data_IF_266309438444
#
_entry.id   IF_266309438444
#
_cell.length_a   1.000
_cell.length_b   1.000
_cell.length_c   1.000
_cell.angle_alpha   90.00
_cell.angle_beta   90.00
_cell.angle_gamma   90.00
#
_symmetry.space_group_name_H-M   'P 1'
#
loop_
_entity.id
_entity.type
_entity.pdbx_description
1 polymer ?
#
# COMPACT_ATOMS: atom_id res chain seq x y z
N UNK A 1 17.87 6.95 -6.02
CA UNK A 1 18.00 5.82 -6.20
C UNK A 1 17.01 5.46 -6.10
N UNK A 2 15.73 4.75 -6.69
CA UNK A 2 14.58 4.23 -6.23
C UNK A 2 14.59 3.46 -4.86
N UNK A 3 13.38 3.28 -4.08
CA UNK A 3 13.20 2.55 -3.16
C UNK A 3 12.09 1.55 -3.20
N UNK A 4 12.23 -0.03 -3.35
CA UNK A 4 11.25 -0.83 -3.12
C UNK A 4 10.95 -1.12 -1.35
N UNK A 5 10.15 -1.25 -0.71
CA UNK A 5 9.82 -1.63 0.59
C UNK A 5 8.93 -2.52 1.07
N UNK A 6 9.33 -3.33 2.00
CA UNK A 6 7.67 -3.75 2.74
C UNK A 6 8.10 -4.23 3.90
N UNK A 7 6.91 -4.20 4.82
CA UNK A 7 7.10 -4.12 6.21
C UNK A 7 6.24 -5.91 6.84
N UNK A 8 6.96 -6.47 7.29
CA UNK A 8 6.76 -7.49 8.14
C UNK A 8 6.98 -7.84 9.68
N UNK A 9 5.63 -7.54 10.16
CA UNK A 9 5.98 -7.65 11.64
C UNK A 9 5.40 -9.03 12.48
N UNK A 10 5.09 -9.49 13.30
CA UNK A 10 4.32 -10.25 14.02
C UNK A 10 4.48 -11.81 13.76
N UNK A 11 6.06 -12.09 12.50
CA UNK A 11 5.73 -12.87 11.77
C UNK A 11 4.36 -13.32 10.78
N UNK A 12 3.69 -12.57 10.87
CA UNK A 12 2.87 -12.54 9.42
C UNK A 12 2.77 -13.05 8.28
N UNK A 13 4.23 -12.48 8.03
CA UNK A 13 4.44 -13.21 6.14
C UNK A 13 5.98 -13.60 6.02
N UNK A 14 6.51 -13.88 5.33
CA UNK A 14 7.68 -14.86 4.90
C UNK A 14 7.94 -14.12 3.60
N UNK A 15 9.28 -13.17 4.08
CA UNK A 15 9.98 -12.60 3.02
C UNK A 15 9.99 -13.40 2.23
N UNK A 16 10.58 -12.65 0.36
CA UNK A 16 10.59 -13.66 -0.81
C UNK A 16 11.34 -12.61 -1.41
N UNK A 17 12.72 -13.20 -1.66
CA UNK A 17 13.85 -12.96 -2.57
C UNK A 17 13.27 -11.97 -3.94
N UNK A 18 13.34 -11.14 -4.22
CA UNK A 18 12.87 -11.07 -5.99
C UNK A 18 13.66 -11.91 -6.91
N UNK A 19 12.47 -12.58 -7.92
CA UNK A 19 13.16 -13.16 -8.88
C UNK A 19 14.08 -12.41 -10.12
N UNK A 20 13.79 -11.03 -10.49
CA UNK A 20 14.79 -9.80 -10.93
C UNK A 20 15.09 -8.79 -10.08
N UNK A 21 15.77 -8.70 -9.65
CA UNK A 21 16.52 -7.50 -9.06
C UNK A 21 16.82 -6.65 -10.49
N UNK A 22 16.40 -5.33 -10.12
CA UNK A 22 16.35 -4.47 -10.80
C UNK A 22 17.36 -3.30 -10.85
N UNK A 23 17.86 -2.97 -11.63
CA UNK A 23 19.39 -1.96 -11.69
C UNK A 23 18.58 -0.79 -11.10
N UNK A 24 19.65 0.01 -10.37
CA UNK A 24 18.82 1.52 -9.66
C UNK A 24 17.72 1.35 -8.64
N UNK A 25 17.30 0.15 -7.97
CA UNK A 25 16.80 -0.13 -7.07
C UNK A 25 17.47 -0.64 -5.71
N UNK A 26 16.94 -0.21 -4.74
CA UNK A 26 17.76 -0.33 -3.49
C UNK A 26 16.26 -1.13 -2.84
N UNK A 27 16.26 -1.94 -1.96
CA UNK A 27 15.37 -3.37 -1.42
C UNK A 27 15.09 -3.47 0.08
N UNK A 28 14.11 -2.77 0.83
CA UNK A 28 14.25 -2.82 2.32
C UNK A 28 13.12 -3.34 2.94
N UNK A 29 13.49 -3.96 3.90
CA UNK A 29 12.26 -4.68 4.73
C UNK A 29 12.19 -4.24 6.09
N UNK A 30 11.14 -3.73 6.39
CA UNK A 30 11.12 -3.24 8.01
C UNK A 30 10.64 -4.18 8.65
N UNK A 31 11.15 -4.71 10.13
CA UNK A 31 10.24 -6.04 10.71
C UNK A 31 10.93 -5.85 12.07
N UNK A 32 9.74 -6.45 12.76
CA UNK A 32 10.07 -6.43 14.73
C UNK A 32 11.54 -7.23 15.01
N UNK A 33 12.01 -8.10 14.12
CA UNK A 33 13.09 -8.75 14.14
C UNK A 33 14.19 -8.66 12.87
N UNK A 34 15.18 -9.35 12.71
CA UNK A 34 16.10 -9.26 11.80
C UNK A 34 15.93 -10.48 10.95
N UNK A 35 15.78 -9.77 9.70
CA UNK A 35 15.66 -10.98 8.53
C UNK A 35 16.68 -11.12 7.61
N UNK A 36 17.42 -11.97 7.28
CA UNK A 36 18.61 -12.20 6.22
C UNK A 36 17.73 -12.77 4.99
N UNK A 37 17.62 -11.95 4.25
CA UNK A 37 17.11 -11.99 2.73
C UNK A 37 17.62 -11.38 1.63
N UNK A 38 19.12 -11.84 1.05
CA UNK A 38 19.39 -10.75 0.02
C UNK A 38 18.40 -10.47 -1.23
N UNK A 39 18.23 -9.51 -1.80
CA UNK A 39 18.91 -8.25 -1.68
C UNK A 39 18.62 -7.20 -0.70
N UNK A 40 17.29 -8.06 0.27
CA UNK A 40 16.33 -6.64 1.45
C UNK A 40 17.43 -6.82 1.93
N UNK A 41 17.80 -4.94 2.37
CA UNK A 41 18.34 -4.75 3.60
C UNK A 41 17.48 -4.48 4.88
N UNK A 42 17.44 -5.33 6.01
CA UNK A 42 16.43 -5.52 6.92
C UNK A 42 16.92 -4.00 8.10
N UNK A 43 15.49 -3.22 8.52
CA UNK A 43 15.94 -2.04 9.19
C UNK A 43 14.61 -2.53 10.59
N UNK A 44 15.56 -3.05 11.93
CA UNK A 44 14.93 -3.43 12.71
C UNK A 44 13.57 -2.36 13.30
N UNK A 45 12.67 -2.96 13.40
CA UNK A 45 11.90 -1.45 13.99
C UNK A 45 10.52 -2.05 14.72
N UNK A 46 10.00 -1.05 15.83
CA UNK A 46 8.85 -1.30 16.61
C UNK A 46 7.39 -0.76 16.28
N UNK A 47 7.57 -0.33 14.98
CA UNK A 47 6.00 0.55 14.22
C UNK A 47 5.55 -0.25 13.94
N UNK A 48 4.30 -0.14 13.91
CA UNK A 48 3.56 -0.73 13.50
C UNK A 48 3.39 -0.90 11.96
N UNK A 49 3.03 -2.12 10.95
CA UNK A 49 3.35 -2.55 9.63
C UNK A 49 2.34 -1.42 9.01
N UNK A 50 0.98 -1.03 9.31
CA UNK A 50 0.48 -0.05 8.10
C UNK A 50 0.64 1.19 8.73
N UNK A 51 1.28 2.03 9.66
CA UNK A 51 2.28 3.17 9.59
C UNK A 51 3.29 3.66 8.92
N UNK A 52 3.99 2.49 8.87
CA UNK A 52 5.38 2.55 8.24
C UNK A 52 5.03 1.99 6.50
N UNK A 53 3.84 1.26 5.85
CA UNK A 53 3.01 1.24 4.90
C UNK A 53 2.29 2.60 4.59
N UNK A 54 1.75 3.37 5.31
CA UNK A 54 0.98 4.83 4.81
C UNK A 54 1.85 5.77 5.40
N UNK A 55 3.06 5.77 6.34
CA UNK A 55 3.95 7.07 6.40
C UNK A 55 5.38 6.80 6.31
N UNK A 56 5.84 5.90 5.06
CA UNK A 56 7.08 6.02 5.52
C UNK A 56 7.94 6.90 5.73
N UNK A 57 9.25 6.87 6.26
CA UNK A 57 9.73 8.00 6.57
C UNK A 57 10.70 8.80 5.03
N UNK A 58 10.05 9.90 4.66
CA UNK A 58 10.56 10.44 3.42
C UNK A 58 11.92 10.41 3.27
N UNK A 59 12.71 10.55 4.72
CA UNK A 59 14.07 10.67 4.60
C UNK A 59 14.88 9.32 4.39
N UNK A 60 14.38 8.49 4.39
CA UNK A 60 15.16 7.13 4.01
C UNK A 60 14.57 6.40 2.68
N UNK A 61 13.91 7.83 1.68
CA UNK A 61 13.15 7.39 0.23
C UNK A 61 13.28 8.56 -0.54
N UNK A 62 14.52 8.52 -1.28
CA UNK A 62 14.51 10.42 -1.64
C UNK A 62 13.87 10.28 -3.42
N UNK A 63 13.06 9.75 -3.83
CA UNK A 63 12.62 9.11 -5.10
C UNK A 63 11.36 8.81 -5.12
N UNK A 64 11.19 7.49 -6.48
CA UNK A 64 9.97 6.95 -6.69
C UNK A 64 10.24 5.42 -5.07
N UNK A 65 9.39 5.73 -4.50
CA UNK A 65 8.94 4.28 -3.53
C UNK A 65 7.97 3.25 -4.53
N UNK A 66 8.19 1.81 -3.92
CA UNK A 66 7.62 1.15 -4.17
C UNK A 66 7.29 0.28 -2.93
N UNK A 67 6.03 -0.06 -2.27
CA UNK A 67 5.69 -0.80 -1.17
C UNK A 67 5.21 -1.88 -1.76
N UNK A 68 5.16 -2.98 -1.28
CA UNK A 68 4.43 -4.43 -1.89
C UNK A 68 3.96 -5.21 -0.34
N UNK A 69 3.16 -5.32 -0.38
CA UNK A 69 3.13 -6.62 1.50
C UNK A 69 4.09 -7.59 1.04
N UNK A 70 4.15 -7.77 2.50
CA UNK A 70 5.18 -8.76 2.27
C UNK A 70 4.76 -10.25 1.97
N UNK A 71 3.67 -10.26 1.47
CA UNK A 71 2.78 -12.08 0.97
C UNK A 71 3.05 -11.79 -0.53
N UNK A 72 3.59 -10.43 -1.25
CA UNK A 72 3.82 -10.88 -2.43
C UNK A 72 5.63 -10.55 -2.88
N UNK A 73 5.91 -11.82 -3.90
CA UNK A 73 7.00 -11.51 -4.59
C UNK A 73 6.93 -10.75 -6.08
N UNK A 74 8.08 -10.13 -6.05
CA UNK A 74 8.69 -9.05 -7.49
C UNK A 74 8.91 -10.07 -8.35
N UNK A 75 8.53 -10.46 -9.36
CA UNK A 75 8.74 -11.95 -10.35
C UNK A 75 9.12 -10.75 -11.49
N UNK A 76 9.10 -9.08 -11.90
CA UNK A 76 9.28 -8.37 -13.24
C UNK A 76 10.08 -7.56 -12.72
N UNK A 77 10.77 -7.09 -14.14
CA UNK A 77 11.48 -5.78 -13.83
C UNK A 77 11.13 -4.48 -13.08
N UNK A 78 11.07 -4.27 -12.15
CA UNK A 78 10.87 -2.77 -11.82
C UNK A 78 10.78 -1.33 -12.70
N UNK A 79 11.90 -1.37 -13.66
CA UNK A 79 12.10 0.03 -14.77
C UNK A 79 10.90 -0.36 -15.67
N UNK A 80 10.68 -1.48 -16.04
CA UNK A 80 9.62 -1.88 -17.14
C UNK A 80 8.41 -1.27 -16.15
N UNK A 81 7.81 -2.07 -15.07
CA UNK A 81 6.62 -1.18 -14.20
C UNK A 81 6.41 0.00 -14.04
N UNK A 82 7.67 0.85 -13.55
CA UNK A 82 7.57 2.44 -13.75
C UNK A 82 7.41 3.16 -14.78
N UNK A 83 7.60 2.53 -15.93
CA UNK A 83 7.39 2.75 -17.30
C UNK A 83 6.05 2.91 -18.03
N UNK A 84 5.76 1.60 -17.12
CA UNK A 84 4.16 1.57 -18.07
C UNK A 84 3.35 2.20 -16.81
N UNK A 85 3.34 2.12 -15.60
CA UNK A 85 2.57 2.94 -13.99
C UNK A 85 2.86 4.34 -14.30
N UNK A 86 1.81 5.22 -14.30
CA UNK A 86 2.48 6.12 -14.30
C UNK A 86 2.56 6.32 -12.42
N UNK A 87 3.52 7.53 -11.76
CA UNK A 87 4.38 7.09 -10.69
C UNK A 87 4.50 8.20 -9.77
N UNK A 88 3.52 8.95 -10.03
CA UNK A 88 3.00 10.18 -9.02
C UNK A 88 2.42 9.68 -7.54
N UNK A 89 1.21 8.65 -7.91
CA UNK A 89 0.65 7.72 -7.17
C UNK A 89 0.01 6.57 -8.22
N UNK A 90 0.49 5.25 -7.84
CA UNK A 90 -0.50 4.36 -8.28
C UNK A 90 -0.93 3.48 -7.23
N UNK A 91 -1.73 2.24 -7.42
CA UNK A 91 -2.13 1.37 -6.82
C UNK A 91 -2.63 0.12 -7.55
N UNK A 92 -2.88 -1.43 -6.86
CA UNK A 92 -3.45 -2.13 -7.96
C UNK A 92 -5.18 -1.87 -7.91
N UNK A 93 -6.21 -2.13 -8.82
CA UNK A 93 -7.13 -1.96 -8.61
C UNK A 93 -7.77 -3.05 -7.92
N UNK A 94 -8.65 -2.96 -7.00
CA UNK A 94 -9.32 -4.14 -6.57
C UNK A 94 -9.79 -4.88 -6.76
N UNK A 95 -9.54 -6.58 -6.91
CA UNK A 95 -9.94 -7.63 -7.87
C UNK A 95 -11.45 -8.16 -7.47
N UNK A 96 -12.25 -8.06 -6.62
CA UNK A 96 -13.30 -8.37 -7.06
C UNK A 96 -14.47 -7.51 -5.84
N UNK A 97 -13.88 -6.06 -5.93
CA UNK A 97 -14.65 -5.29 -4.98
C UNK A 97 -14.41 -4.28 -6.07
N UNK A 98 -15.43 -3.06 -6.22
CA UNK A 98 -15.35 -2.02 -7.20
C UNK A 98 -15.62 -0.89 -6.36
N UNK A 99 -16.36 -0.95 -5.14
CA UNK A 99 -16.73 0.42 -4.44
C UNK A 99 -16.19 0.46 -2.71
N UNK A 100 -16.28 1.56 -2.48
CA UNK A 100 -16.02 1.42 -0.96
C UNK A 100 -16.99 0.75 -0.26
N UNK A 101 -18.27 0.68 -0.14
CA UNK A 101 -19.60 -0.07 0.37
C UNK A 101 -18.95 -1.48 0.31
N UNK A 102 -18.74 -1.90 -0.57
CA UNK A 102 -18.46 -3.63 -0.42
C UNK A 102 -17.53 -3.81 0.27
N UNK A 103 -16.48 -3.02 0.19
CA UNK A 103 -15.11 -3.00 0.96
C UNK A 103 -15.67 -3.38 2.48
N UNK A 104 -16.66 -2.30 3.19
CA UNK A 104 -17.06 -2.17 4.06
C UNK A 104 -17.99 -3.47 4.95
N UNK A 105 -18.62 -3.74 4.05
CA UNK A 105 -19.28 -5.18 4.00
C UNK A 105 -18.36 -6.21 4.27
N UNK A 106 -17.19 -6.17 3.45
CA UNK A 106 -16.17 -7.06 3.69
C UNK A 106 -15.33 -7.41 5.07
N UNK A 107 -15.22 -6.01 5.87
CA UNK A 107 -14.11 -5.97 6.35
C UNK A 107 -15.33 -6.23 7.53
N UNK A 108 -16.40 -5.64 7.53
CA UNK A 108 -16.92 -6.06 8.90
C UNK A 108 -17.55 -7.73 8.94
N UNK A 109 -17.68 -8.77 7.77
CA UNK A 109 -18.14 -10.01 7.72
C UNK A 109 -16.84 -10.63 7.70
N UNK A 110 -15.71 -10.12 7.47
CA UNK A 110 -14.75 -11.01 7.26
C UNK A 110 -13.50 -11.01 8.27
N UNK A 111 -13.39 -9.97 8.81
CA UNK A 111 -12.07 -8.90 9.56
C UNK A 111 -12.74 -8.49 10.83
N UNK A 112 -14.32 -9.23 11.36
CA UNK A 112 -14.60 -8.69 12.71
C UNK A 112 -14.81 -7.43 12.82
N UNK A 113 -14.44 -6.39 11.77
CA UNK A 113 -14.72 -4.83 12.53
C UNK A 113 -15.96 -4.07 12.86
N UNK A 114 -16.22 -3.69 13.80
CA UNK A 114 -17.61 -2.74 14.36
C UNK A 114 -18.02 -2.47 13.52
N UNK A 115 -19.43 -2.58 13.12
CA UNK A 115 -20.36 -2.12 12.26
C UNK A 115 -20.48 -0.58 12.17
N UNK A 116 -21.00 -0.18 13.45
CA UNK A 116 -21.15 1.08 13.74
C UNK A 116 -19.81 2.21 13.43
N UNK A 117 -18.75 1.63 14.03
CA UNK A 117 -17.47 2.27 13.62
C UNK A 117 -17.38 2.56 12.02
N UNK A 118 -17.22 1.25 11.54
CA UNK A 118 -16.94 0.65 9.80
C UNK A 118 -17.99 2.18 9.09
N UNK A 119 -19.26 1.81 9.08
CA UNK A 119 -19.93 3.00 8.69
C UNK A 119 -20.02 3.97 8.74
N UNK A 120 -19.82 4.58 10.22
CA UNK A 120 -19.81 6.44 10.66
C UNK A 120 -18.19 6.83 9.92
N UNK A 121 -17.56 5.99 9.45
CA UNK A 121 -16.27 6.52 8.57
C UNK A 121 -17.21 6.36 7.18
N UNK A 122 -17.63 5.54 6.48
CA UNK A 122 -18.10 5.20 5.48
C UNK A 122 -19.40 6.36 4.46
N UNK A 123 -20.66 6.55 5.85
CA UNK A 123 -21.22 7.85 5.86
C UNK A 123 -20.70 9.10 5.50
N UNK A 124 -19.66 9.65 6.51
CA UNK A 124 -18.91 10.48 6.52
C UNK A 124 -18.09 10.80 5.00
N UNK A 125 -17.87 9.92 4.16
CA UNK A 125 -17.00 9.74 2.57
C UNK A 125 -18.29 10.03 2.00
N UNK A 126 -19.35 9.41 1.74
CA UNK A 126 -20.44 9.45 0.81
C UNK A 126 -21.22 11.19 1.12
N UNK A 127 -21.68 11.35 2.67
CA UNK A 127 -21.65 12.49 2.50
C UNK A 127 -20.77 13.96 2.28
N UNK A 128 -19.53 13.35 2.01
CA UNK A 128 -18.80 14.56 1.40
C UNK A 128 -18.77 14.41 -0.30
N UNK A 129 -19.01 13.27 -0.80
CA UNK A 129 -19.35 13.31 -2.51
C UNK A 129 -18.04 12.41 -2.96
N UNK A 130 -17.57 11.53 -1.82
CA UNK A 130 -16.83 10.70 -2.46
C UNK A 130 -17.14 9.41 -3.03
N UNK A 131 -16.88 9.15 -4.20
CA UNK A 131 -17.75 7.82 -5.29
C UNK A 131 -16.30 7.55 -6.47
N UNK A 132 -15.15 7.07 -5.86
CA UNK A 132 -14.00 6.72 -6.67
C UNK A 132 -13.79 5.22 -6.61
N UNK A 133 -13.09 4.81 -7.32
CA UNK A 133 -13.01 2.99 -7.49
C UNK A 133 -11.96 2.61 -6.35
N UNK A 134 -12.13 1.41 -5.74
CA UNK A 134 -11.80 0.43 -5.01
C UNK A 134 -10.30 0.14 -5.33
N UNK A 135 -9.35 0.64 -4.61
CA UNK A 135 -7.71 0.37 -4.78
C UNK A 135 -7.80 -0.65 -3.58
N UNK A 136 -6.87 -2.07 -3.86
CA UNK A 136 -6.52 -2.80 -2.96
C UNK A 136 -5.15 -2.46 -2.00
N UNK A 137 -4.38 -1.75 -2.29
CA UNK A 137 -3.22 -1.05 -1.83
C UNK A 137 -2.44 -2.08 -1.32
N UNK A 138 -2.15 -3.40 -2.01
CA UNK A 138 -1.34 -4.51 -2.21
C UNK A 138 -0.04 -3.64 -2.32
N UNK A 139 0.03 -3.43 -3.27
CA UNK A 139 1.83 -2.65 -4.22
C UNK A 139 1.03 -0.82 -3.95
N UNK A 140 1.98 -0.40 -3.19
CA UNK A 140 1.61 1.30 -3.48
C UNK A 140 2.67 1.84 -4.38
N UNK A 141 3.42 2.71 -5.35
CA UNK A 141 3.83 3.55 -6.41
C UNK A 141 3.47 4.76 -5.92
N UNK A 142 4.88 5.44 -5.82
CA UNK A 142 5.09 6.92 -5.10
C UNK A 142 5.80 7.83 -5.21
N UNK A 143 5.70 9.17 -5.51
CA UNK A 143 7.04 9.84 -5.54
C UNK A 143 6.69 10.26 -4.06
N UNK A 144 7.49 10.21 -3.09
CA UNK A 144 7.66 11.03 -1.86
C UNK A 144 7.91 12.63 -1.66
N UNK A 145 8.64 12.97 -2.99
CA UNK A 145 9.08 14.37 -2.98
C UNK A 145 7.68 15.42 -3.44
N UNK A 146 6.73 14.32 -4.24
CA UNK A 146 5.50 15.57 -4.43
C UNK A 146 4.88 15.75 -2.68
N UNK A 147 4.46 16.98 -2.65
CA UNK A 147 3.80 17.83 -1.47
C UNK A 147 2.58 16.99 -1.13
N UNK A 148 1.86 16.83 -2.06
CA UNK A 148 0.70 16.70 -2.61
C UNK A 148 0.32 15.25 -1.66
N UNK A 149 1.53 14.37 -2.60
CA UNK A 149 1.44 12.59 -1.47
C UNK A 149 1.95 13.33 -0.16
N UNK A 150 2.94 13.73 -0.18
CA UNK A 150 2.60 13.79 1.55
C UNK A 150 1.51 13.81 2.47
N UNK A 151 0.73 15.49 1.75
CA UNK A 151 -0.57 15.59 2.90
C UNK A 151 -1.42 14.39 2.61
N UNK A 152 -1.58 13.81 1.52
CA UNK A 152 -2.72 12.10 1.09
C UNK A 152 -2.00 11.10 2.25
N UNK A 153 -0.43 10.91 2.27
CA UNK A 153 -0.44 9.81 3.25
C UNK A 153 -0.43 10.34 5.00
N UNK A 154 -0.33 11.64 5.17
CA UNK A 154 -0.32 12.35 6.52
C UNK A 154 -2.21 11.88 6.77
N UNK A 155 -3.42 12.61 5.79
CA UNK A 155 -4.58 12.26 5.95
C UNK A 155 -4.61 10.85 6.06
N UNK A 156 -4.61 9.92 5.32
CA UNK A 156 -4.77 8.08 4.73
C UNK A 156 -4.56 7.78 6.51
N UNK A 157 -3.24 8.36 6.87
CA UNK A 157 -2.50 8.01 7.87
C UNK A 157 -3.82 8.57 9.79
N UNK A 158 -4.22 9.53 9.33
CA UNK A 158 -4.80 9.88 10.66
C UNK A 158 -6.74 9.82 10.31
N UNK A 159 -6.85 9.10 8.90
CA UNK A 159 -8.17 8.53 8.68
C UNK A 159 -8.12 6.88 8.97
N UNK A 160 -7.31 6.36 8.99
CA UNK A 160 -6.48 4.81 9.67
C UNK A 160 -6.85 4.54 10.99
N UNK A 161 -5.78 5.73 11.88
CA UNK A 161 -5.83 5.90 13.12
C UNK A 161 -7.37 5.96 13.80
N UNK A 162 -7.98 6.74 13.28
CA UNK A 162 -9.56 7.01 13.73
C UNK A 162 -10.73 6.37 13.25
N UNK A 163 -10.54 5.09 13.13
CA UNK A 163 -11.22 3.81 12.13
C UNK A 163 -10.94 3.00 12.87
N UNK A 164 -11.80 2.24 11.94
CA UNK A 164 -11.06 0.40 11.92
C UNK A 164 -10.35 -0.19 12.22
N UNK A 165 -9.18 0.73 11.86
CA UNK A 165 -7.82 0.09 11.48
C UNK A 165 -7.67 -0.32 9.97
N UNK A 166 -8.28 -0.67 8.95
CA UNK A 166 -8.26 -1.03 7.75
C UNK A 166 -8.09 0.63 6.87
N UNK A 167 -6.66 0.15 6.87
CA UNK A 167 -5.85 1.54 5.68
C UNK A 167 -6.67 1.46 4.67
N UNK A 168 -7.13 0.42 3.40
CA UNK A 168 -7.83 0.16 2.86
C UNK A 168 -9.18 1.01 2.15
N UNK A 169 -9.64 1.55 3.45
CA UNK A 169 -11.38 1.83 3.37
C UNK A 169 -10.82 3.44 3.25
N UNK A 170 -9.64 4.17 3.51
CA UNK A 170 -9.29 5.50 3.74
C UNK A 170 -8.39 6.07 2.81
N UNK A 171 -7.90 4.48 1.87
CA UNK A 171 -6.89 5.45 0.64
C UNK A 171 -7.63 6.25 -0.31
N UNK A 172 -8.56 5.87 -0.74
CA UNK A 172 -9.22 6.43 -1.79
C UNK A 172 -9.43 7.73 -1.78
N UNK A 173 -10.41 7.82 -0.24
CA UNK A 173 -10.96 9.21 -0.10
C UNK A 173 -10.02 10.23 0.39
N UNK A 174 -8.67 9.97 0.97
CA UNK A 174 -7.54 10.76 0.87
C UNK A 174 -7.12 10.82 -0.34
N UNK A 175 -6.70 10.36 -1.51
CA UNK A 175 -6.97 10.95 -2.80
C UNK A 175 -7.21 12.08 -2.88
N UNK A 176 -8.86 11.63 -2.83
CA UNK A 176 -9.82 12.16 -3.09
C UNK A 176 -9.82 13.51 -2.96
N UNK A 177 -9.68 13.50 -1.33
CA UNK A 177 -9.94 14.71 -0.66
C UNK A 177 -8.62 16.25 -1.09
N UNK A 178 -7.93 15.35 -1.86
CA UNK A 178 -6.92 16.64 -2.43
C UNK A 178 -6.40 16.37 -4.03
N UNK A 179 -7.68 16.16 -4.40
CA UNK A 179 -7.67 16.44 -5.77
C UNK A 179 -6.37 15.29 -6.80
N UNK A 180 -6.16 14.24 -6.06
CA UNK A 180 -5.36 13.23 -7.14
C UNK A 180 -6.03 12.22 -6.68
N UNK A 181 -6.33 11.62 -8.03
CA UNK A 181 -6.77 10.15 -8.85
C UNK A 181 -5.91 9.66 -8.54
N UNK A 182 -5.66 8.71 -7.77
CA UNK A 182 -4.30 7.06 -8.14
C UNK A 182 -4.73 6.42 -9.58
N UNK A 183 -3.78 6.18 -9.87
CA UNK A 183 -3.76 5.27 -11.40
C UNK A 183 -3.86 4.28 -11.03
N UNK A 184 -5.40 3.36 -10.85
CA UNK A 184 -5.21 2.09 -10.84
C UNK A 184 -4.78 1.02 -11.74
N UNK A 185 -3.78 0.29 -11.67
CA UNK A 185 -3.47 -0.90 -13.06
C UNK A 185 -4.50 -1.98 -12.53
N UNK A 186 -4.27 -2.47 -13.45
CA UNK A 186 -5.25 -3.41 -13.47
C UNK A 186 -4.37 -5.27 -13.14
N UNK A 187 -5.24 -6.43 -12.84
CA UNK A 187 -4.63 -7.58 -12.62
C UNK A 187 -4.12 -8.23 -13.75
N UNK A 188 -3.47 -7.65 -14.74
CA UNK A 188 -3.13 -8.08 -16.38
C UNK A 188 -1.60 -7.61 -15.92
N UNK A 189 -1.63 -6.26 -15.40
CA UNK A 189 -0.44 -5.54 -15.47
C UNK A 189 0.01 -6.01 -13.99
N UNK A 190 -0.61 -6.41 -13.10
CA UNK A 190 -0.17 -6.71 -11.79
C UNK A 190 0.83 -8.16 -11.71
N UNK A 191 -0.28 -9.13 -12.63
CA UNK A 191 0.12 -10.12 -12.66
C UNK A 191 2.12 -10.32 -13.43
N UNK A 192 2.29 -9.84 -14.15
CA UNK A 192 3.03 -9.58 -15.32
C UNK A 192 4.12 -9.06 -14.09
N UNK A 193 4.13 -8.37 -12.94
CA UNK A 193 5.18 -7.92 -12.19
C UNK A 193 5.49 -8.36 -10.61
N UNK A 194 4.03 -8.92 -10.12
CA UNK A 194 3.74 -9.20 -8.97
C UNK A 194 3.06 -10.61 -9.03
N UNK A 195 3.98 -11.84 -7.90
CA UNK A 195 2.87 -12.97 -7.57
C UNK A 195 2.34 -12.67 -5.63
N UNK A 196 0.86 -12.55 -5.61
CA UNK A 196 0.54 -12.83 -4.54
C UNK A 196 0.33 -14.60 -4.11
N UNK A 197 0.84 -14.53 -2.69
CA UNK A 197 0.98 -15.84 -1.89
C UNK A 197 -0.29 -15.44 -0.56
N UNK A 198 -0.86 -16.75 0.05
CA UNK A 198 -1.13 -16.76 0.91
C UNK A 198 -0.75 -16.37 2.05
N UNK A 199 -0.60 -15.65 2.99
CA UNK A 199 -0.42 -15.62 4.13
C UNK A 199 0.38 -16.89 4.59
N UNK A 200 1.00 -17.47 5.82
CA UNK A 200 2.00 -17.91 6.14
C UNK A 200 1.39 -18.44 7.60
#
# INVERSE_FOLDING_TARGET
MNTCYTVITGGYDTLKPPRIISEGWEYTVFSDKFIDVPPWGCIVTDKHNRELKIMPNAELFNNITLYVDGSIEIIGNLNKFVKEVPNRYASCKHPHRTNIMQEAEAVIRLKGCSRPLVMQQIDRYIDAGFDEPLAECCVLLRNLNDPVVRRINKLWHSEWLNSCGRDQLSFGYSCWKYGLKPYLFDQVVFKRYFKLYSHS
#
